data_IF_835077855053
#
_entry.id   IF_835077855053
#
_cell.length_a   1.000
_cell.length_b   1.000
_cell.length_c   1.000
_cell.angle_alpha   90.00
_cell.angle_beta   90.00
_cell.angle_gamma   90.00
#
_symmetry.space_group_name_H-M   'P 1'
#
loop_
_entity.id
_entity.type
_entity.pdbx_description
1 polymer ?
#
# COMPACT_ATOMS: atom_id res chain seq x y z
N UNK A 1 -1.68 43.56 -43.06
CA UNK A 1 -1.43 42.15 -42.50
C UNK A 1 -0.28 41.58 -41.82
N UNK A 2 -0.73 41.42 -40.52
CA UNK A 2 -1.08 40.91 -39.82
C UNK A 2 -1.25 39.31 -40.34
N UNK A 3 -0.14 38.74 -39.58
CA UNK A 3 -0.64 36.79 -39.36
C UNK A 3 0.90 36.25 -38.89
N UNK A 4 0.97 36.52 -37.77
CA UNK A 4 1.08 35.21 -36.96
C UNK A 4 1.68 34.27 -36.78
N UNK A 5 3.25 34.50 -36.11
CA UNK A 5 3.06 33.64 -34.90
C UNK A 5 3.37 31.96 -35.00
N UNK A 6 4.70 31.51 -34.73
CA UNK A 6 5.34 30.31 -33.92
C UNK A 6 6.42 30.00 -33.78
N UNK A 7 6.14 30.76 -32.81
CA UNK A 7 7.59 30.48 -31.47
C UNK A 7 7.00 28.71 -31.45
N UNK A 8 7.87 27.75 -32.03
CA UNK A 8 7.75 26.50 -32.03
C UNK A 8 8.70 26.19 -30.35
N UNK A 9 6.94 26.46 -29.51
CA UNK A 9 7.15 25.38 -28.11
C UNK A 9 8.19 24.08 -28.68
N UNK A 10 9.43 23.90 -28.41
CA UNK A 10 10.14 22.48 -28.13
C UNK A 10 9.83 21.64 -26.61
N UNK A 11 8.79 21.97 -26.12
CA UNK A 11 8.96 21.64 -24.67
C UNK A 11 7.77 20.05 -25.12
N UNK A 12 8.27 19.38 -25.75
CA UNK A 12 7.73 17.61 -26.05
C UNK A 12 8.93 16.61 -25.79
N UNK A 13 9.63 16.20 -24.34
CA UNK A 13 10.54 15.24 -24.48
C UNK A 13 10.58 14.61 -23.41
N UNK A 14 10.36 15.90 -21.92
CA UNK A 14 10.57 15.26 -20.68
C UNK A 14 9.92 14.47 -20.16
N UNK A 15 8.44 13.88 -20.05
CA UNK A 15 7.25 13.21 -19.94
C UNK A 15 7.76 11.78 -20.17
N UNK A 16 8.25 10.86 -18.65
CA UNK A 16 7.39 10.07 -17.82
C UNK A 16 7.88 8.85 -18.46
N UNK A 17 9.64 8.73 -18.19
CA UNK A 17 10.16 7.13 -17.60
C UNK A 17 10.81 7.45 -16.37
N UNK A 18 10.52 7.10 -15.13
CA UNK A 18 10.98 7.37 -14.17
C UNK A 18 10.79 8.37 -13.02
N UNK A 19 10.00 8.52 -12.93
CA UNK A 19 9.09 9.09 -11.88
C UNK A 19 8.90 8.08 -10.44
N UNK A 20 8.98 8.47 -9.81
CA UNK A 20 8.23 7.14 -8.48
C UNK A 20 6.78 7.40 -8.40
N UNK A 21 6.35 6.70 -8.73
CA UNK A 21 4.45 6.81 -7.92
C UNK A 21 4.38 6.75 -6.75
N UNK A 22 3.91 7.70 -6.26
CA UNK A 22 3.57 8.55 -5.28
C UNK A 22 1.92 8.27 -4.59
N UNK A 23 1.83 7.70 -3.96
CA UNK A 23 0.39 7.77 -3.67
C UNK A 23 -0.27 8.54 -2.55
N UNK A 24 -1.27 9.24 -2.42
CA UNK A 24 -1.44 10.55 -1.82
C UNK A 24 -2.88 10.16 -0.98
N UNK A 25 -3.65 10.94 0.34
CA UNK A 25 -4.25 11.41 0.52
C UNK A 25 -5.05 9.84 1.44
N UNK A 26 -3.82 8.82 1.55
CA UNK A 26 -3.69 8.16 2.66
C UNK A 26 -3.93 8.11 4.17
N UNK A 27 -4.22 7.27 4.61
CA UNK A 27 -4.28 6.97 6.05
C UNK A 27 -3.37 6.03 6.46
N UNK A 28 -1.94 6.43 6.99
CA UNK A 28 -1.06 4.80 6.62
C UNK A 28 -0.58 5.40 8.53
N UNK A 29 -0.83 4.33 9.41
CA UNK A 29 -0.22 4.16 10.74
C UNK A 29 0.88 3.15 10.56
N UNK A 30 2.29 3.29 11.17
CA UNK A 30 3.12 2.31 11.18
C UNK A 30 3.01 1.88 12.84
N UNK A 31 2.67 1.11 13.53
CA UNK A 31 2.40 1.20 14.61
C UNK A 31 2.31 2.74 15.96
N UNK A 32 3.32 2.65 16.63
CA UNK A 32 3.64 4.04 17.24
C UNK A 32 4.85 4.48 16.79
N UNK A 33 5.22 4.16 15.47
CA UNK A 33 6.73 4.76 15.11
C UNK A 33 5.78 6.19 14.29
N UNK A 34 4.98 5.74 13.33
CA UNK A 34 5.01 7.11 12.12
C UNK A 34 3.59 7.08 12.40
N UNK A 35 3.18 7.92 11.11
CA UNK A 35 1.72 8.49 10.72
C UNK A 35 2.05 9.35 9.46
N UNK A 36 1.61 8.36 8.58
CA UNK A 36 1.93 9.49 7.06
C UNK A 36 0.83 9.32 6.28
N UNK A 37 0.63 10.18 5.18
CA UNK A 37 -0.31 10.80 4.18
C UNK A 37 -0.01 10.24 2.87
N UNK A 38 0.95 9.53 2.41
CA UNK A 38 1.33 9.22 1.08
C UNK A 38 2.55 8.51 1.44
N UNK A 39 2.53 7.36 0.53
CA UNK A 39 3.15 6.24 0.26
C UNK A 39 3.79 6.11 -1.02
N UNK A 40 5.09 5.90 -1.24
CA UNK A 40 6.13 5.59 -2.39
C UNK A 40 6.43 4.02 -1.99
N UNK A 41 6.87 3.37 -3.42
CA UNK A 41 7.51 2.22 -2.80
C UNK A 41 8.26 1.96 -1.80
N UNK A 42 9.56 3.30 -1.97
CA UNK A 42 10.82 3.05 -0.92
C UNK A 42 10.56 3.41 0.56
N UNK A 43 9.21 4.16 0.38
CA UNK A 43 8.75 4.45 1.68
C UNK A 43 7.94 3.14 2.22
N UNK A 44 7.46 2.30 1.18
CA UNK A 44 6.57 1.06 1.89
C UNK A 44 7.83 0.21 2.37
N UNK A 45 8.54 -0.21 1.31
CA UNK A 45 9.80 -1.18 1.87
C UNK A 45 10.39 -0.57 3.01
N UNK A 46 10.80 0.80 3.34
CA UNK A 46 11.52 0.91 4.73
C UNK A 46 10.43 0.53 6.06
N UNK A 47 9.23 0.80 6.01
CA UNK A 47 8.63 0.59 6.69
C UNK A 47 8.32 -1.07 7.18
N UNK A 48 7.83 -1.46 5.96
CA UNK A 48 7.30 -3.04 6.28
C UNK A 48 8.85 -3.49 6.84
N UNK A 49 10.18 -3.61 6.87
CA UNK A 49 11.45 -3.41 7.01
C UNK A 49 11.18 -3.66 8.28
N UNK A 50 10.88 -2.23 9.01
CA UNK A 50 11.00 -2.31 10.40
C UNK A 50 9.72 -2.88 11.30
N UNK A 51 8.96 -3.54 10.81
CA UNK A 51 7.98 -4.25 11.51
C UNK A 51 8.89 -5.41 12.15
N UNK A 52 8.75 -5.48 13.59
CA UNK A 52 9.32 -6.31 14.43
C UNK A 52 8.21 -7.21 15.65
N UNK A 53 8.58 -8.49 15.74
CA UNK A 53 7.81 -8.97 16.36
C UNK A 53 8.14 -8.85 17.85
N UNK A 54 6.91 -7.78 18.05
CA UNK A 54 7.19 -7.49 19.85
C UNK A 54 5.76 -7.98 20.59
N UNK A 55 5.60 -7.53 22.06
CA UNK A 55 4.45 -7.55 22.27
C UNK A 55 3.04 -7.10 22.67
N UNK A 56 3.04 -6.02 21.51
CA UNK A 56 2.76 -4.93 21.14
C UNK A 56 2.18 -5.09 19.71
N UNK A 57 2.64 -6.09 19.29
CA UNK A 57 2.21 -6.01 17.37
C UNK A 57 2.64 -4.80 16.91
N UNK A 58 3.92 -4.98 16.62
CA UNK A 58 4.38 -3.90 15.31
C UNK A 58 3.70 -4.12 14.18
N UNK A 59 2.64 -3.09 13.42
CA UNK A 59 1.87 -3.52 12.50
C UNK A 59 1.72 -2.19 11.64
N UNK A 60 1.48 -2.01 10.20
CA UNK A 60 1.13 -1.28 9.56
C UNK A 60 -0.19 -1.35 8.81
N UNK A 61 -0.80 -0.41 8.83
CA UNK A 61 -2.53 -0.07 8.18
C UNK A 61 -2.31 0.82 7.11
N UNK A 62 -2.60 0.30 6.15
CA UNK A 62 -2.93 1.76 5.02
C UNK A 62 -4.32 1.69 4.81
N UNK A 63 -4.97 2.68 4.97
CA UNK A 63 -6.23 3.35 4.34
C UNK A 63 -6.76 3.95 3.21
N UNK A 64 -7.67 3.94 2.44
CA UNK A 64 -8.08 5.45 1.81
C UNK A 64 -9.15 6.17 2.86
N UNK A 65 -8.44 7.40 2.41
CA UNK A 65 -9.45 8.23 3.58
C UNK A 65 -11.25 8.25 3.24
N UNK A 66 -11.80 7.95 4.42
CA UNK A 66 -13.42 8.03 3.46
C UNK A 66 -14.13 6.63 2.98
N UNK A 67 -13.35 5.60 2.87
CA UNK A 67 -14.31 4.72 2.51
C UNK A 67 -13.90 3.07 3.23
N UNK A 68 -13.17 3.50 4.44
CA UNK A 68 -13.13 2.18 5.43
C UNK A 68 -12.48 1.12 4.86
N UNK A 69 -12.01 1.16 3.50
CA UNK A 69 -11.09 0.22 2.90
C UNK A 69 -9.57 0.34 3.56
N UNK A 70 -9.09 -0.81 3.66
CA UNK A 70 -7.89 -1.17 4.32
C UNK A 70 -7.23 -2.26 3.86
N UNK A 71 -5.83 -2.49 4.08
CA UNK A 71 -4.67 -3.20 4.20
C UNK A 71 -4.07 -3.10 5.28
N UNK A 72 -3.89 -4.12 6.06
CA UNK A 72 -2.81 -4.33 7.26
C UNK A 72 -2.06 -5.37 6.97
N UNK A 73 -0.75 -5.53 7.61
CA UNK A 73 -0.05 -6.48 8.07
C UNK A 73 0.73 -6.08 9.32
N UNK A 74 0.87 -7.39 10.21
CA UNK A 74 1.72 -7.30 11.28
C UNK A 74 2.49 -8.91 11.22
N UNK A 75 3.53 -8.86 12.27
CA UNK A 75 4.21 -10.04 12.07
C UNK A 75 4.14 -10.74 13.20
N UNK A 76 3.48 -12.38 12.83
CA UNK A 76 3.03 -13.46 13.39
C UNK A 76 4.14 -14.37 14.38
N UNK A 77 5.08 -14.49 13.72
CA UNK A 77 6.33 -15.10 13.94
C UNK A 77 7.74 -14.65 13.43
N UNK A 78 8.41 -15.21 13.54
CA UNK A 78 9.86 -14.51 12.95
C UNK A 78 9.83 -14.92 10.87
N UNK A 79 9.05 -15.61 10.88
CA UNK A 79 9.47 -15.61 9.27
C UNK A 79 7.59 -15.87 8.87
N UNK A 80 7.05 -15.04 9.09
CA UNK A 80 5.43 -14.88 8.44
C UNK A 80 4.56 -13.27 9.39
N UNK A 81 3.84 -13.40 8.55
CA UNK A 81 2.88 -12.34 8.32
C UNK A 81 1.66 -12.61 8.24
N UNK A 82 0.73 -12.08 9.19
CA UNK A 82 -0.54 -12.02 9.14
C UNK A 82 -0.87 -10.56 8.22
N UNK A 83 -1.62 -10.82 7.03
CA UNK A 83 -1.94 -9.49 6.13
C UNK A 83 -3.63 -9.84 6.10
N UNK A 84 -4.20 -8.69 6.16
CA UNK A 84 -5.86 -8.40 6.32
C UNK A 84 -6.27 -7.09 5.72
N UNK A 85 -6.96 -7.87 5.01
CA UNK A 85 -8.00 -6.54 3.95
C UNK A 85 -9.33 -6.23 4.33
N UNK A 86 -9.69 -5.00 4.63
CA UNK A 86 -11.22 -4.57 4.30
C UNK A 86 -11.13 -3.88 2.88
N UNK A 87 -12.97 -4.37 2.73
CA UNK A 87 -13.43 -3.83 1.53
C UNK A 87 -14.57 -2.88 1.97
N UNK A 88 -14.27 -2.33 2.34
CA UNK A 88 -14.95 -1.04 3.00
C UNK A 88 -15.96 -1.41 4.05
N UNK A 89 -17.37 -0.39 4.61
CA UNK A 89 -18.14 -0.26 5.44
C UNK A 89 -19.48 -1.31 5.80
N UNK A 90 -19.89 -1.30 4.15
CA UNK A 90 -20.86 -1.90 4.61
C UNK A 90 -22.10 -2.94 3.54
N UNK A 91 -21.89 -4.27 4.08
CA UNK A 91 -21.30 -4.94 4.84
C UNK A 91 -19.87 -4.52 5.20
N UNK A 92 -18.98 -4.98 5.89
CA UNK A 92 -17.56 -4.91 6.06
C UNK A 92 -17.20 -6.49 5.86
N UNK A 93 -16.29 -6.54 5.13
CA UNK A 93 -16.12 -7.54 4.51
C UNK A 93 -14.27 -7.58 4.92
N UNK A 94 -13.85 -8.54 5.15
CA UNK A 94 -12.78 -8.70 5.74
C UNK A 94 -11.77 -10.00 5.13
N UNK A 95 -10.79 -10.14 4.47
CA UNK A 95 -10.35 -11.48 3.77
C UNK A 95 -8.57 -11.13 4.92
N UNK A 96 -8.23 -12.49 5.32
CA UNK A 96 -6.78 -12.85 5.63
C UNK A 96 -5.78 -13.97 4.82
N UNK A 97 -4.70 -13.76 4.80
CA UNK A 97 -3.63 -14.41 4.60
C UNK A 97 -2.31 -14.12 5.01
N UNK A 98 -1.46 -15.14 4.69
CA UNK A 98 0.34 -15.13 5.48
C UNK A 98 1.12 -14.88 4.00
N UNK A 99 1.92 -13.79 4.50
CA UNK A 99 2.58 -13.23 3.82
C UNK A 99 4.28 -14.34 4.85
N UNK A 100 4.88 -14.22 3.87
CA UNK A 100 6.15 -15.09 4.22
C UNK A 100 7.71 -14.40 4.43
N UNK A 101 7.66 -13.17 3.80
CA UNK A 101 8.27 -12.23 4.58
C UNK A 101 8.31 -10.83 4.21
N UNK A 102 9.28 -9.83 4.12
CA UNK A 102 8.78 -8.58 4.18
C UNK A 102 8.76 -7.81 2.61
N UNK A 103 9.35 -8.77 1.96
CA UNK A 103 9.31 -8.20 0.77
C UNK A 103 8.14 -8.80 0.11
N UNK A 104 7.38 -9.15 0.21
CA UNK A 104 5.60 -10.37 0.23
C UNK A 104 4.94 -10.00 0.45
N UNK A 105 5.21 -8.76 1.82
CA UNK A 105 3.98 -8.10 2.05
C UNK A 105 3.74 -6.87 1.68
N UNK A 106 5.53 -6.42 0.96
CA UNK A 106 5.45 -5.04 0.50
C UNK A 106 4.76 -5.07 -0.91
N UNK A 107 5.05 -6.35 -1.31
CA UNK A 107 4.48 -6.31 -2.70
C UNK A 107 2.70 -6.95 -2.66
N UNK A 108 2.33 -6.96 -1.73
CA UNK A 108 0.55 -6.76 -1.19
C UNK A 108 0.22 -5.24 -1.03
N UNK A 109 0.60 -4.53 0.10
CA UNK A 109 0.56 -3.78 0.17
C UNK A 109 0.34 -2.90 -1.05
N UNK A 110 1.11 -2.95 -1.79
CA UNK A 110 1.48 -2.05 -3.02
C UNK A 110 0.45 -2.38 -3.88
N UNK A 111 0.27 -3.72 -4.65
CA UNK A 111 -0.89 -4.25 -5.41
C UNK A 111 -2.13 -3.89 -4.92
N UNK A 112 -2.02 -3.64 -3.70
CA UNK A 112 -3.89 -3.11 -2.74
C UNK A 112 -3.59 -1.43 -3.32
N UNK A 113 -2.59 -0.53 -3.17
CA UNK A 113 -2.70 0.16 -3.72
C UNK A 113 -2.88 0.83 -5.14
N UNK A 114 -2.09 -0.15 -6.08
CA UNK A 114 -2.39 0.09 -7.04
C UNK A 114 -3.41 -0.02 -7.85
N UNK A 115 -4.64 -1.07 -6.99
CA UNK A 115 -5.57 -2.07 -7.76
C UNK A 115 -5.60 -3.00 -8.56
N UNK A 116 -4.17 -3.33 -8.17
CA UNK A 116 -3.65 -4.76 -8.91
C UNK A 116 -4.59 -5.93 -8.06
N UNK A 117 -5.76 -6.40 -8.42
CA UNK A 117 -6.12 -7.13 -7.76
C UNK A 117 -6.05 -8.46 -8.27
N UNK A 118 -5.49 -9.11 -9.48
CA UNK A 118 -4.50 -10.13 -10.08
C UNK A 118 -3.49 -10.53 -9.10
N UNK A 119 -2.32 -9.80 -8.41
CA UNK A 119 -1.33 -9.72 -7.77
C UNK A 119 -2.23 -10.41 -6.39
N UNK A 120 -3.18 -9.40 -6.02
CA UNK A 120 -3.83 -9.85 -5.13
C UNK A 120 -4.23 -11.26 -4.69
N UNK A 121 -5.11 -12.10 -5.54
CA UNK A 121 -5.82 -13.02 -6.03
C UNK A 121 -4.91 -14.48 -6.11
N UNK A 122 -3.30 -13.65 -6.05
CA UNK A 122 -2.69 -15.31 -6.20
C UNK A 122 -2.40 -15.63 -4.91
N UNK A 123 -2.93 -15.02 -3.94
CA UNK A 123 -2.32 -15.18 -2.66
C UNK A 123 -4.24 -16.22 -1.92
N UNK A 124 -3.87 -16.97 -1.32
CA UNK A 124 -4.64 -17.99 -0.72
C UNK A 124 -5.38 -16.72 0.90
N UNK A 125 -6.51 -16.26 0.25
CA UNK A 125 -7.23 -15.38 1.36
C UNK A 125 -8.26 -16.55 1.95
N UNK A 126 -8.24 -16.40 3.17
CA UNK A 126 -9.31 -17.50 3.86
C UNK A 126 -10.31 -15.82 4.86
N UNK A 127 -11.30 -16.15 5.57
CA UNK A 127 -12.05 -15.57 6.31
C UNK A 127 -11.38 -14.94 7.28
N UNK A 128 -11.51 -13.87 7.97
CA UNK A 128 -10.59 -13.19 8.67
C UNK A 128 -11.25 -14.36 10.13
N UNK A 129 -10.18 -14.98 10.61
CA UNK A 129 -10.70 -16.05 12.20
C UNK A 129 -11.03 -15.01 13.04
N UNK A 130 -11.43 -15.37 13.86
CA UNK A 130 -11.88 -14.37 15.24
C UNK A 130 -11.16 -14.71 15.90
N UNK A 131 -10.52 -14.17 16.97
CA UNK A 131 -9.63 -14.20 18.28
C UNK A 131 -10.26 -15.06 18.94
#
# INVERSE_FOLDING_TARGET
MSTDEQAGDRSDGWAAEGRPVVHRDLDVRVGTLAELTTLDRELLDHWVDRIRLSHGNEFMVVARQGEGEFIQCYRNAAGDFDVEWGEGLKPPRYRAATARDESEVADLLWAWLEGDVATLDRHEWGPLQAY
#
